data_IF_820321074308
#
_entry.id   IF_820321074308
#
_cell.length_a   1.000
_cell.length_b   1.000
_cell.length_c   1.000
_cell.angle_alpha   90.00
_cell.angle_beta   90.00
_cell.angle_gamma   90.00
#
_symmetry.space_group_name_H-M   'P 1'
#
loop_
_entity.id
_entity.type
_entity.pdbx_description
1 polymer ?
#
# COMPACT_ATOMS: atom_id res chain seq x y z
N UNK A 1 2.16 -4.30 -8.70
CA UNK A 1 2.76 -4.25 -7.55
C UNK A 1 3.81 -4.82 -6.58
N UNK A 2 4.78 -5.34 -6.77
CA UNK A 2 6.04 -5.37 -6.02
C UNK A 2 6.47 -3.57 -5.92
N UNK A 3 6.27 -2.40 -6.80
CA UNK A 3 6.90 -1.06 -6.75
C UNK A 3 5.95 -0.41 -5.54
N UNK A 4 4.63 -1.03 -5.30
CA UNK A 4 3.68 -0.27 -4.44
C UNK A 4 4.10 -1.40 -3.23
N UNK A 5 4.77 -2.38 -3.02
CA UNK A 5 4.93 -3.11 -1.82
C UNK A 5 6.42 -2.56 -1.50
N UNK A 6 7.06 -2.41 -2.25
CA UNK A 6 8.73 -1.79 -2.05
C UNK A 6 8.44 -0.35 -1.21
N UNK A 7 7.68 0.41 -2.34
CA UNK A 7 7.22 1.66 -1.19
C UNK A 7 7.04 1.83 -0.20
N UNK A 8 5.95 0.95 0.12
CA UNK A 8 5.17 0.70 1.57
C UNK A 8 6.23 0.29 2.43
N UNK A 9 6.90 -0.54 2.23
CA UNK A 9 8.16 -1.06 3.47
C UNK A 9 9.25 0.07 3.30
N UNK A 10 9.42 0.79 2.05
CA UNK A 10 10.15 2.23 2.65
C UNK A 10 9.79 2.57 3.07
N UNK A 11 8.26 3.26 3.36
CA UNK A 11 7.54 3.77 3.88
C UNK A 11 7.61 4.01 5.76
N UNK A 12 7.54 2.70 5.95
CA UNK A 12 7.58 1.82 6.85
C UNK A 12 8.91 2.17 8.38
N UNK A 13 10.25 1.82 7.13
CA UNK A 13 11.96 1.99 7.53
C UNK A 13 12.08 3.35 7.68
N UNK A 14 11.28 4.13 6.97
CA UNK A 14 11.83 5.53 6.83
C UNK A 14 11.27 6.17 7.92
N UNK A 15 9.40 6.11 8.10
CA UNK A 15 8.76 6.94 8.94
C UNK A 15 8.27 6.35 10.08
N UNK A 16 7.87 4.96 10.10
CA UNK A 16 6.96 4.25 10.95
C UNK A 16 7.48 4.66 12.61
N UNK A 17 9.15 4.22 12.89
CA UNK A 17 9.52 3.25 13.74
C UNK A 17 8.68 2.32 14.56
N UNK A 18 8.47 1.49 13.27
CA UNK A 18 7.85 0.42 13.75
C UNK A 18 8.61 -0.97 14.48
N UNK A 19 8.38 -1.36 15.29
CA UNK A 19 8.63 -2.92 15.95
C UNK A 19 8.56 -4.02 14.36
N UNK A 20 7.31 -4.28 14.12
CA UNK A 20 7.08 -5.13 13.29
C UNK A 20 6.35 -4.36 12.13
N UNK A 21 6.54 -5.57 10.84
CA UNK A 21 5.62 -4.83 10.02
C UNK A 21 5.09 -5.96 9.13
N UNK A 22 3.92 -7.04 8.91
CA UNK A 22 3.36 -7.91 8.13
C UNK A 22 3.13 -7.58 6.98
N UNK A 23 3.36 -8.41 6.27
CA UNK A 23 2.89 -8.00 4.27
C UNK A 23 1.87 -9.58 3.98
N UNK A 24 0.73 -9.47 3.87
CA UNK A 24 -0.14 -10.35 3.79
C UNK A 24 -0.68 -10.59 2.44
N UNK A 25 -0.79 -11.76 1.79
CA UNK A 25 -0.79 -11.57 -0.24
C UNK A 25 -1.96 -12.78 -0.56
N UNK A 26 -2.81 -12.08 -0.45
CA UNK A 26 -4.45 -13.37 -1.05
C UNK A 26 -4.52 -13.35 -2.70
N UNK A 27 -5.24 -14.84 -3.30
CA UNK A 27 -6.09 -14.52 -4.45
C UNK A 27 -7.43 -14.88 -3.78
N UNK A 28 -8.22 -13.85 -4.32
CA UNK A 28 -9.80 -14.55 -3.89
C UNK A 28 -11.01 -14.13 -5.11
N UNK A 29 -11.63 -14.48 -5.08
CA UNK A 29 -12.53 -13.91 -6.04
C UNK A 29 -12.18 -13.14 -7.32
N UNK A 30 -11.00 -13.49 -7.71
CA UNK A 30 -10.94 -12.86 -9.08
C UNK A 30 -9.50 -11.98 -9.23
N UNK A 31 -9.14 -11.51 -7.88
CA UNK A 31 -8.82 -10.13 -7.24
C UNK A 31 -7.37 -10.89 -6.46
N UNK A 32 -6.58 -9.78 -6.61
CA UNK A 32 -5.39 -10.15 -6.02
C UNK A 32 -5.62 -8.80 -4.63
N UNK A 33 -5.21 -9.45 -3.38
CA UNK A 33 -5.76 -8.93 -2.48
C UNK A 33 -4.12 -8.65 -1.41
N UNK A 34 -4.08 -7.37 -0.84
CA UNK A 34 -2.50 -7.43 -0.80
C UNK A 34 -2.80 -6.37 0.28
N UNK A 35 -2.02 -6.23 1.88
CA UNK A 35 -2.07 -5.48 2.70
C UNK A 35 -0.82 -5.41 3.21
N UNK A 36 -0.24 -4.32 3.84
CA UNK A 36 1.27 -4.37 4.22
C UNK A 36 0.72 -3.37 5.84
N UNK A 37 1.02 -4.21 6.96
CA UNK A 37 0.88 -3.45 8.35
C UNK A 37 2.07 -3.48 9.12
N UNK A 38 1.88 -1.81 9.55
CA UNK A 38 3.25 -1.93 10.18
C UNK A 38 2.20 -1.83 11.85
N UNK A 39 3.18 -1.61 13.07
CA UNK A 39 2.80 -1.44 14.69
C UNK A 39 3.56 0.11 14.71
N UNK A 40 3.74 1.05 13.82
CA UNK A 40 5.06 1.98 14.27
C UNK A 40 3.79 2.97 14.62
N UNK A 41 4.37 4.20 14.96
CA UNK A 41 3.91 5.72 15.36
C UNK A 41 2.31 5.99 14.41
N UNK A 42 2.02 5.78 12.90
CA UNK A 42 1.35 5.68 12.13
C UNK A 42 1.98 7.49 11.69
N UNK A 43 0.11 8.15 10.98
CA UNK A 43 0.32 9.30 10.52
C UNK A 43 -1.14 9.81 10.34
N UNK A 44 -1.40 11.12 10.47
CA UNK A 44 -2.73 11.50 9.44
C UNK A 44 -2.11 11.57 7.76
N UNK A 45 -3.50 10.45 7.52
CA UNK A 45 -3.76 10.71 5.51
C UNK A 45 -3.85 12.08 5.19
N UNK A 46 -4.91 12.75 5.89
CA UNK A 46 -4.94 14.29 5.42
C UNK A 46 -4.66 15.29 5.74
N UNK A 47 -3.40 14.75 6.60
CA UNK A 47 -2.19 16.16 6.67
C UNK A 47 -0.41 16.09 6.02
N UNK A 48 -0.15 16.92 5.23
CA UNK A 48 1.14 17.14 4.94
C UNK A 48 2.76 16.20 5.84
N UNK A 49 3.20 15.72 5.03
CA UNK A 49 4.21 15.10 5.79
C UNK A 49 5.00 16.33 6.71
N UNK A 50 5.53 15.36 7.83
CA UNK A 50 6.35 16.28 8.63
C UNK A 50 7.29 17.16 8.01
N UNK A 51 8.11 16.97 6.66
CA UNK A 51 8.39 17.87 5.89
C UNK A 51 7.70 19.15 5.46
N UNK A 52 6.64 19.29 5.45
CA UNK A 52 5.41 19.90 4.53
C UNK A 52 5.49 19.77 3.33
N UNK A 53 5.63 18.26 3.03
CA UNK A 53 5.74 18.30 1.68
C UNK A 53 4.70 17.30 1.32
N UNK A 54 4.03 16.83 0.18
CA UNK A 54 2.86 16.37 -0.21
C UNK A 54 2.88 14.60 -0.09
N UNK A 55 2.41 13.75 0.64
CA UNK A 55 3.32 12.41 0.59
C UNK A 55 3.09 11.73 -1.01
N UNK A 56 4.52 11.47 -1.98
CA UNK A 56 4.28 11.74 -2.67
C UNK A 56 4.31 9.85 -3.06
N UNK A 57 4.96 9.34 -1.97
CA UNK A 57 4.91 7.58 -2.23
C UNK A 57 3.44 6.88 -2.14
N UNK A 58 2.56 7.79 -1.27
CA UNK A 58 1.21 7.41 -1.06
C UNK A 58 0.26 7.51 -2.00
N UNK A 59 0.30 8.69 -2.80
CA UNK A 59 0.10 9.75 -4.13
C UNK A 59 0.70 8.62 -5.26
N UNK A 60 1.86 7.85 -5.60
CA UNK A 60 2.65 7.16 -6.22
C UNK A 60 1.83 5.95 -6.14
N UNK A 61 1.44 5.78 -4.86
CA UNK A 61 1.56 4.05 -4.78
C UNK A 61 -0.35 3.90 -5.69
N UNK A 62 -1.13 4.85 -5.26
CA UNK A 62 -2.55 4.91 -5.34
C UNK A 62 -2.53 5.02 -7.25
N UNK A 63 -1.82 5.95 -7.41
CA UNK A 63 -1.71 5.79 -9.19
C UNK A 63 -1.41 5.06 -9.61
N UNK A 64 -0.63 4.12 -8.88
CA UNK A 64 -0.25 2.44 -9.85
C UNK A 64 -0.99 1.38 -9.16
N UNK A 65 -1.70 1.44 -8.81
CA UNK A 65 -3.19 0.47 -8.50
C UNK A 65 -3.99 1.21 -9.58
N UNK A 66 -4.56 2.00 -9.95
CA UNK A 66 -5.50 2.62 -10.77
C UNK A 66 -5.13 2.23 -12.12
N UNK A 67 -3.57 2.70 -12.69
CA UNK A 67 -3.21 2.16 -13.67
C UNK A 67 -3.31 0.49 -13.78
N UNK A 68 -3.58 -0.62 -12.88
CA UNK A 68 -4.03 -2.06 -12.79
C UNK A 68 -5.09 -2.33 -12.63
N UNK A 69 -5.97 -1.27 -12.16
CA UNK A 69 -7.29 -1.17 -12.68
C UNK A 69 -7.90 -1.51 -11.35
N UNK A 70 -6.91 -1.29 -10.11
CA UNK A 70 -7.69 -1.41 -8.95
C UNK A 70 -7.09 -0.45 -8.00
N UNK A 71 -7.52 -0.32 -6.59
CA UNK A 71 -7.69 0.67 -5.71
C UNK A 71 -6.30 0.43 -4.33
N UNK A 72 -5.90 0.95 -3.92
CA UNK A 72 -5.34 1.15 -2.82
C UNK A 72 -6.24 2.55 -1.33
N UNK A 73 -6.41 1.29 -0.51
CA UNK A 73 -6.70 2.34 0.95
C UNK A 73 -5.91 2.32 1.55
N UNK A 74 -5.79 3.55 2.74
CA UNK A 74 -4.58 3.61 3.38
C UNK A 74 -5.31 4.15 4.57
N UNK A 75 -5.04 2.89 5.93
CA UNK A 75 -5.24 3.50 7.53
C UNK A 75 -4.27 3.86 8.32
N UNK A 76 -4.30 4.98 8.76
CA UNK A 76 -2.86 5.26 9.47
C UNK A 76 -3.65 6.10 10.92
N UNK A 77 -3.25 5.87 11.67
CA UNK A 77 -3.77 6.91 12.86
C UNK A 77 -2.37 6.85 13.84
N UNK A 78 -2.36 8.15 14.45
CA UNK A 78 -1.41 8.44 15.54
C UNK A 78 -1.16 7.42 16.59
N UNK A 79 -0.06 6.74 16.85
CA UNK A 79 0.39 5.35 17.74
C UNK A 79 -0.82 4.10 17.53
N UNK A 80 -1.12 4.10 16.27
CA UNK A 80 -2.35 2.80 15.74
C UNK A 80 -1.45 2.38 14.75
N UNK A 81 0.08 2.88 14.91
CA UNK A 81 0.74 2.19 13.16
C UNK A 81 -0.10 2.91 11.64
N UNK A 82 0.00 1.99 10.56
CA UNK A 82 -0.25 1.77 9.55
C UNK A 82 -0.49 0.86 8.45
N UNK A 83 -1.81 0.55 7.72
CA UNK A 83 -2.40 -0.09 7.13
C UNK A 83 -3.03 0.01 5.69
N UNK A 84 -2.02 -0.49 4.76
CA UNK A 84 -1.71 -0.34 3.31
C UNK A 84 -2.65 -1.47 2.84
N UNK A 85 -3.58 -1.34 2.33
CA UNK A 85 -4.36 -2.49 1.47
C UNK A 85 -4.78 -2.64 0.01
N UNK A 86 -3.94 -2.92 -0.90
CA UNK A 86 -4.29 -2.86 -1.84
C UNK A 86 -5.06 -3.90 -2.51
N UNK A 87 -6.20 -3.73 -4.16
CA UNK A 87 -7.18 -4.66 -4.23
C UNK A 87 -6.85 -4.13 -5.95
N UNK A 88 -6.55 -5.47 -6.68
CA UNK A 88 -6.43 -5.42 -7.70
C UNK A 88 -6.95 -6.58 -8.66
N UNK A 89 -8.17 -6.34 -9.65
CA UNK A 89 -8.41 -7.46 -10.81
C UNK A 89 -7.08 -8.12 -11.03
N UNK A 90 -7.48 -10.22 -10.75
CA UNK A 90 -6.27 -10.61 -11.44
C UNK A 90 -7.26 -10.92 -12.94
N UNK A 91 -6.37 -10.16 -14.09
CA UNK A 91 -7.17 -10.24 -15.34
C UNK A 91 -6.64 -12.21 -15.40
N UNK A 92 -7.76 -12.74 -15.68
CA UNK A 92 -7.72 -13.99 -15.49
C UNK A 92 -7.30 -14.31 -17.14
N UNK A 93 -5.91 -14.85 -17.02
CA UNK A 93 -4.80 -14.68 -17.93
C UNK A 93 -4.99 -14.43 -19.42
N UNK A 94 -5.07 -13.84 -19.97
CA UNK A 94 -4.90 -13.66 -21.57
C UNK A 94 -3.66 -14.56 -21.75
N UNK A 95 -4.59 -16.01 -22.66
CA UNK A 95 -4.17 -16.80 -23.05
C UNK A 95 -3.07 -16.38 -24.53
N UNK A 96 -1.67 -16.47 -24.49
CA UNK A 96 -1.57 -16.29 -25.35
C UNK A 96 -1.96 -16.86 -26.27
N UNK A 97 -2.29 -16.49 -27.41
CA UNK A 97 -3.10 -16.76 -28.67
C UNK A 97 -1.74 -16.73 -29.67
N UNK A 98 -1.52 -18.32 -30.24
CA UNK A 98 -0.07 -17.81 -31.11
C UNK A 98 1.33 -18.08 -31.09
#
# INVERSE_FOLDING_TARGET
VFRIVQEALANVRRHAGARAVSVTVAAQAGELLLSVDDDGRGFDPELPGEDGRPRFGLRTMAERAASLGGQLEVESALDRGTRIRLRIPLAARGRRAG
#
